data_IF_971590703013
#
_entry.id   IF_971590703013
#
_cell.length_a   1.000
_cell.length_b   1.000
_cell.length_c   1.000
_cell.angle_alpha   90.00
_cell.angle_beta   90.00
_cell.angle_gamma   90.00
#
_symmetry.space_group_name_H-M   'P 1'
#
loop_
_entity.id
_entity.type
_entity.pdbx_description
1 polymer ?
#
# COMPACT_ATOMS: atom_id res chain seq x y z
N UNK A 1 -17.63 75.14 -10.97
CA UNK A 1 -17.88 74.64 -10.23
C UNK A 1 -17.72 72.86 -11.31
N UNK A 2 -17.56 71.94 -10.84
CA UNK A 2 -16.55 71.25 -9.84
C UNK A 2 -16.03 70.35 -10.43
N UNK A 3 -14.96 70.00 -10.68
CA UNK A 3 -14.33 69.09 -11.32
C UNK A 3 -13.57 68.34 -10.05
N UNK A 4 -14.29 67.41 -9.27
CA UNK A 4 -14.37 66.97 -7.54
C UNK A 4 -14.63 66.32 -7.70
N UNK A 5 -15.89 65.11 -8.19
CA UNK A 5 -16.45 63.86 -7.75
C UNK A 5 -16.50 62.69 -8.63
N UNK A 6 -15.14 62.50 -9.08
CA UNK A 6 -14.97 61.42 -10.31
C UNK A 6 -13.63 60.91 -9.79
N UNK A 7 -13.30 60.64 -8.52
CA UNK A 7 -12.26 60.09 -7.78
C UNK A 7 -12.24 58.95 -6.58
N UNK A 8 -13.38 58.52 -6.49
CA UNK A 8 -13.89 57.66 -5.30
C UNK A 8 -14.58 56.47 -5.73
N UNK A 9 -14.55 55.66 -6.81
CA UNK A 9 -15.14 54.64 -7.55
C UNK A 9 -13.95 53.62 -7.99
N UNK A 10 -13.42 53.46 -7.83
CA UNK A 10 -11.86 52.93 -8.21
C UNK A 10 -10.99 52.21 -7.65
N UNK A 11 -11.08 51.97 -6.01
CA UNK A 11 -10.53 51.36 -5.24
C UNK A 11 -11.49 49.93 -4.00
N UNK A 12 -12.48 49.48 -4.72
CA UNK A 12 -13.23 49.03 -4.27
C UNK A 12 -13.71 47.39 -5.06
N UNK A 13 -12.63 46.94 -6.28
CA UNK A 13 -12.54 45.64 -7.03
C UNK A 13 -11.00 45.46 -6.93
N UNK A 14 -10.44 45.06 -6.15
CA UNK A 14 -9.09 44.35 -6.21
C UNK A 14 -8.56 43.55 -4.81
N UNK A 15 -10.21 43.00 -4.53
CA UNK A 15 -8.86 42.02 -3.80
C UNK A 15 -10.82 40.71 -3.60
N UNK A 16 -10.87 39.99 -4.38
CA UNK A 16 -11.34 38.77 -4.47
C UNK A 16 -10.40 37.90 -5.86
N UNK A 17 -9.36 37.39 -5.34
CA UNK A 17 -8.90 36.36 -6.56
C UNK A 17 -7.46 36.43 -5.67
N UNK A 18 -6.99 35.70 -4.55
CA UNK A 18 -6.76 34.98 -4.27
C UNK A 18 -7.16 33.87 -4.70
N UNK A 19 -6.01 33.64 -5.55
CA UNK A 19 -6.24 32.17 -6.36
C UNK A 19 -5.89 31.38 -5.10
N UNK A 20 -6.72 30.59 -3.88
CA UNK A 20 -6.10 29.52 -2.88
C UNK A 20 -5.27 28.40 -3.89
N UNK A 21 -3.74 28.70 -3.66
CA UNK A 21 -3.23 27.46 -4.24
C UNK A 21 -3.47 26.62 -3.03
N UNK A 22 -3.49 25.34 -3.08
CA UNK A 22 -3.74 24.22 -1.93
C UNK A 22 -2.64 24.85 -0.85
N UNK A 23 -2.77 24.99 0.38
CA UNK A 23 -1.69 24.48 1.58
C UNK A 23 -0.96 23.46 0.97
N UNK A 24 0.27 24.05 0.97
CA UNK A 24 0.97 23.21 1.37
C UNK A 24 1.83 22.57 2.80
N UNK A 25 1.47 20.95 2.40
CA UNK A 25 1.64 20.04 3.56
C UNK A 25 3.24 20.50 4.08
N UNK A 26 3.51 20.87 5.04
CA UNK A 26 5.40 20.41 5.29
C UNK A 26 5.04 20.64 7.03
N UNK A 27 6.49 20.18 7.35
CA UNK A 27 6.54 19.49 8.86
C UNK A 27 5.63 20.73 9.59
N UNK A 28 6.16 22.37 9.70
CA UNK A 28 5.06 22.84 10.41
C UNK A 28 3.85 22.99 10.04
N UNK A 29 3.30 22.60 9.20
CA UNK A 29 1.66 22.74 8.87
C UNK A 29 1.40 21.24 9.39
N UNK A 30 1.86 20.08 9.70
CA UNK A 30 1.60 19.04 10.32
C UNK A 30 1.84 19.13 11.95
N UNK A 31 3.10 20.19 12.30
CA UNK A 31 2.77 20.20 14.03
C UNK A 31 1.65 21.28 14.45
N UNK A 32 1.09 22.14 13.20
CA UNK A 32 0.02 23.19 13.87
C UNK A 32 -1.70 22.11 14.05
N UNK A 33 -1.84 20.78 13.23
CA UNK A 33 -2.61 20.57 12.80
C UNK A 33 -2.84 19.46 13.19
N UNK A 34 -1.58 18.48 13.40
CA UNK A 34 -1.59 17.12 13.88
C UNK A 34 -0.85 16.92 14.78
N UNK A 35 -1.54 15.57 15.65
CA UNK A 35 -0.55 15.27 17.35
C UNK A 35 -0.41 13.70 16.70
N UNK A 36 1.06 13.50 16.56
CA UNK A 36 1.82 12.25 16.67
C UNK A 36 1.72 11.57 18.11
N UNK A 37 0.99 10.20 18.02
CA UNK A 37 1.42 9.15 19.18
C UNK A 37 2.21 7.58 18.66
N UNK A 38 2.77 7.37 19.30
CA UNK A 38 3.51 5.97 19.49
C UNK A 38 2.87 5.00 20.54
N UNK A 39 2.26 3.97 19.86
CA UNK A 39 1.47 2.97 20.71
C UNK A 39 2.33 1.63 20.77
N UNK A 40 1.67 0.66 21.62
CA UNK A 40 2.01 -0.63 21.52
C UNK A 40 0.79 -1.21 21.96
N UNK A 41 0.18 -1.82 20.52
CA UNK A 41 -0.94 -2.80 20.72
C UNK A 41 -1.02 -4.11 20.75
N UNK A 42 -1.03 -4.86 22.10
CA UNK A 42 -1.42 -6.11 22.00
C UNK A 42 -2.45 -6.65 21.57
N UNK A 43 -1.67 -7.89 20.32
CA UNK A 43 -2.22 -8.45 19.85
C UNK A 43 -3.22 -9.82 20.67
N UNK A 44 -4.12 -10.93 20.10
CA UNK A 44 -4.32 -12.05 21.21
C UNK A 44 -3.90 -12.79 21.83
N UNK A 45 -2.33 -12.94 21.24
CA UNK A 45 -1.29 -13.85 21.53
C UNK A 45 -0.72 -13.31 22.71
N UNK A 46 -0.58 -12.03 23.35
CA UNK A 46 0.05 -11.03 24.04
C UNK A 46 1.33 -10.29 23.33
N UNK A 47 1.53 -10.76 22.14
CA UNK A 47 2.69 -10.12 21.25
C UNK A 47 2.15 -8.65 20.66
N UNK A 48 3.04 -7.36 21.36
CA UNK A 48 2.32 -5.97 21.11
C UNK A 48 3.09 -5.79 19.34
N UNK A 49 2.20 -5.04 18.84
CA UNK A 49 2.50 -4.36 17.87
C UNK A 49 2.66 -2.79 17.29
N UNK A 50 3.75 -2.04 17.31
CA UNK A 50 4.85 -0.77 17.41
C UNK A 50 3.53 0.00 16.22
N UNK A 51 2.63 0.93 16.63
CA UNK A 51 1.78 1.70 15.85
C UNK A 51 2.27 3.07 16.10
N UNK A 52 2.05 3.94 14.93
CA UNK A 52 1.98 5.14 14.87
C UNK A 52 0.72 5.84 14.32
N UNK A 53 -0.01 7.00 15.36
CA UNK A 53 -0.82 7.29 15.08
C UNK A 53 -0.75 8.61 14.84
N UNK A 54 -1.24 9.39 13.91
CA UNK A 54 -1.30 10.51 13.47
C UNK A 54 -2.97 11.67 13.33
N UNK A 55 -3.31 12.02 14.42
CA UNK A 55 -4.56 12.28 15.15
C UNK A 55 -4.54 13.75 14.43
N UNK A 56 -6.00 14.06 13.52
CA UNK A 56 -5.76 15.75 13.78
C UNK A 56 -6.67 15.96 15.36
N UNK A 57 -5.97 17.41 15.70
CA UNK A 57 -5.77 18.37 16.54
C UNK A 57 -7.34 18.98 16.82
N UNK A 58 -7.84 19.68 16.09
CA UNK A 58 -9.05 19.97 16.32
C UNK A 58 -10.54 19.31 15.79
N UNK A 59 -10.11 18.50 15.28
CA UNK A 59 -11.49 17.19 14.63
C UNK A 59 -11.85 16.49 14.99
N UNK A 60 -13.11 15.74 15.36
CA UNK A 60 -14.02 14.94 16.13
C UNK A 60 -14.27 14.08 15.00
N UNK A 61 -14.79 12.71 15.47
CA UNK A 61 -15.42 11.32 14.79
C UNK A 61 -14.38 11.53 13.49
N UNK A 62 -13.20 11.17 13.33
CA UNK A 62 -12.74 11.32 11.92
C UNK A 62 -12.63 9.67 11.12
N UNK A 63 -12.50 9.17 10.30
CA UNK A 63 -12.55 7.90 9.42
C UNK A 63 -10.41 7.70 9.87
N UNK A 64 -10.56 6.51 9.99
CA UNK A 64 -9.16 6.10 10.30
C UNK A 64 -8.66 5.36 8.54
N UNK A 65 -7.42 5.74 7.71
CA UNK A 65 -6.13 5.27 6.85
C UNK A 65 -5.54 4.56 7.96
N UNK A 66 -5.39 3.06 7.59
CA UNK A 66 -4.40 2.42 8.04
C UNK A 66 -3.21 1.70 7.00
N UNK A 67 -2.16 1.95 7.51
CA UNK A 67 -0.94 0.91 6.48
C UNK A 67 -0.54 0.14 7.63
N UNK A 68 0.12 -1.30 7.08
CA UNK A 68 0.41 -2.33 7.70
C UNK A 68 1.73 -2.64 6.53
N UNK A 69 2.85 -2.29 7.53
CA UNK A 69 4.37 -2.60 6.42
C UNK A 69 5.50 -3.39 7.46
N UNK A 70 6.56 -3.81 6.77
CA UNK A 70 7.78 -4.45 7.13
C UNK A 70 8.65 -3.56 6.79
N UNK A 71 8.44 -2.58 6.34
CA UNK A 71 9.47 -1.66 5.53
C UNK A 71 10.29 -0.66 6.87
N UNK A 72 9.24 -0.26 8.31
CA UNK A 72 9.22 0.77 9.01
C UNK A 72 8.28 1.59 9.07
N UNK A 73 7.73 2.07 9.73
CA UNK A 73 6.71 3.24 10.18
C UNK A 73 7.68 4.26 10.93
N UNK A 74 8.98 4.76 10.37
CA UNK A 74 9.65 5.51 10.95
C UNK A 74 9.17 6.78 10.63
N UNK A 75 9.51 8.07 11.27
CA UNK A 75 10.69 7.76 12.22
C UNK A 75 10.13 7.90 13.60
N UNK A 76 10.70 7.08 14.69
CA UNK A 76 10.00 6.88 15.92
C UNK A 76 10.48 8.02 16.77
N UNK A 77 9.91 8.47 17.94
CA UNK A 77 9.95 9.26 18.63
C UNK A 77 9.37 10.81 17.68
N UNK A 78 10.40 12.03 17.72
CA UNK A 78 9.95 13.02 17.53
C UNK A 78 10.27 12.93 15.68
N UNK A 79 9.78 14.08 15.10
CA UNK A 79 9.67 13.65 14.07
C UNK A 79 8.59 13.11 12.82
N UNK A 80 8.31 13.43 11.72
CA UNK A 80 6.68 13.51 10.53
C UNK A 80 7.42 12.25 9.64
N UNK A 81 6.65 11.31 9.54
CA UNK A 81 6.91 10.30 8.31
C UNK A 81 6.48 11.18 7.36
N UNK A 82 7.51 10.88 6.20
CA UNK A 82 8.00 11.65 4.56
C UNK A 82 6.30 11.44 3.54
N UNK A 83 5.62 10.06 4.03
CA UNK A 83 4.69 9.60 3.15
C UNK A 83 3.18 10.57 3.68
N UNK A 84 3.33 11.58 4.66
CA UNK A 84 2.60 12.36 4.70
C UNK A 84 1.96 13.60 4.18
N UNK A 85 3.56 13.61 3.72
CA UNK A 85 3.39 15.08 2.74
C UNK A 85 3.65 14.79 1.19
N UNK A 86 3.05 13.44 1.16
CA UNK A 86 3.42 12.79 0.17
C UNK A 86 2.12 12.50 -0.63
N UNK A 87 1.93 10.66 -0.80
CA UNK A 87 0.96 10.34 -0.82
C UNK A 87 0.04 10.35 -0.27
N UNK A 88 -0.15 10.36 1.07
CA UNK A 88 -1.02 10.79 2.37
C UNK A 88 -1.82 11.96 2.51
N UNK A 89 -1.24 13.21 1.81
CA UNK A 89 -1.33 14.33 1.84
C UNK A 89 -3.15 14.56 1.21
N UNK A 90 -4.01 14.26 0.41
CA UNK A 90 -5.03 14.13 0.53
C UNK A 90 -6.13 13.75 1.62
N UNK A 91 -5.56 12.73 2.41
CA UNK A 91 -6.69 12.46 3.61
C UNK A 91 -5.78 13.12 4.48
N UNK A 92 -5.22 13.70 5.13
CA UNK A 92 -4.46 14.81 6.13
C UNK A 92 -5.16 16.09 5.85
N UNK A 93 -5.28 16.96 4.73
CA UNK A 93 -6.03 17.68 4.21
C UNK A 93 -7.89 17.24 4.77
N UNK A 94 -8.09 16.65 4.84
CA UNK A 94 -9.58 15.85 5.01
C UNK A 94 -9.78 15.31 6.78
N UNK A 95 -8.65 15.43 7.36
CA UNK A 95 -8.48 15.75 9.05
C UNK A 95 -8.78 13.87 9.29
N UNK A 96 -8.56 13.08 8.02
CA UNK A 96 -8.33 11.58 8.67
C UNK A 96 -6.96 11.27 9.85
N UNK A 97 -7.53 10.25 10.55
CA UNK A 97 -6.43 9.73 11.46
C UNK A 97 -5.69 8.90 10.59
N UNK A 98 -4.42 8.71 10.86
CA UNK A 98 -3.41 8.20 9.82
C UNK A 98 -2.13 7.11 10.96
N UNK A 99 -2.84 6.22 10.18
CA UNK A 99 -2.01 4.65 11.42
C UNK A 99 -1.25 3.65 10.57
N UNK A 100 0.09 4.05 11.17
CA UNK A 100 1.15 3.36 10.13
C UNK A 100 1.82 2.00 11.66
N UNK A 101 1.83 1.06 11.22
CA UNK A 101 2.01 -0.39 11.85
C UNK A 101 3.19 -1.03 11.22
N UNK A 102 4.16 -1.43 12.17
CA UNK A 102 5.23 -1.98 12.09
C UNK A 102 4.28 -3.56 12.13
N UNK A 103 4.43 -4.44 11.40
CA UNK A 103 4.25 -5.65 11.28
C UNK A 103 5.02 -6.65 12.29
N UNK A 104 4.26 -7.92 12.74
CA UNK A 104 5.21 -8.98 13.58
C UNK A 104 6.27 -9.10 13.45
N UNK A 105 7.35 -8.94 14.68
CA UNK A 105 8.94 -9.42 13.64
C UNK A 105 9.04 -8.06 12.97
N UNK A 106 9.07 -6.97 13.25
CA UNK A 106 9.95 -6.12 12.14
C UNK A 106 9.63 -4.99 12.80
N UNK A 107 10.91 -4.46 12.60
CA UNK A 107 11.22 -2.63 13.54
C UNK A 107 10.89 -2.86 14.88
N UNK A 108 10.67 -2.10 15.26
CA UNK A 108 9.45 -1.74 16.71
C UNK A 108 8.54 -2.85 17.08
N UNK A 109 7.94 -3.93 16.27
CA UNK A 109 7.21 -4.95 16.90
C UNK A 109 7.76 -6.08 17.36
N UNK A 110 7.12 -6.66 18.35
CA UNK A 110 7.43 -7.50 19.05
C UNK A 110 7.12 -9.23 17.87
N UNK A 111 7.46 -10.06 18.52
CA UNK A 111 6.91 -11.60 17.83
C UNK A 111 8.06 -11.76 16.85
N UNK A 112 7.93 -12.91 15.99
CA UNK A 112 8.88 -13.46 14.83
C UNK A 112 8.47 -13.35 13.58
N UNK A 113 8.70 -12.81 12.81
CA UNK A 113 8.59 -12.23 11.47
C UNK A 113 8.50 -13.54 10.35
N UNK A 114 7.49 -13.62 9.42
CA UNK A 114 7.37 -14.70 8.77
C UNK A 114 6.76 -13.77 7.65
N UNK A 115 7.64 -14.60 6.41
CA UNK A 115 7.09 -14.30 4.90
C UNK A 115 6.46 -14.35 4.25
N UNK A 116 5.15 -13.68 4.32
CA UNK A 116 3.75 -13.73 3.30
C UNK A 116 3.59 -14.96 4.47
N UNK A 117 2.84 -14.70 5.54
CA UNK A 117 2.43 -15.44 6.45
C UNK A 117 1.48 -16.26 5.87
N UNK A 118 0.94 -17.61 6.32
CA UNK A 118 -0.35 -18.18 5.45
C UNK A 118 -1.17 -17.29 6.05
N UNK A 119 -2.50 -17.56 5.42
CA UNK A 119 -3.70 -17.66 6.21
C UNK A 119 -4.34 -18.98 6.14
N UNK A 120 -4.70 -18.66 8.26
CA UNK A 120 -5.54 -19.47 8.34
C UNK A 120 -6.96 -19.62 8.41
N UNK A 121 -7.96 -20.28 7.94
CA UNK A 121 -8.98 -19.85 7.66
C UNK A 121 -9.82 -20.62 8.90
N UNK A 122 -9.08 -21.61 9.56
CA UNK A 122 -9.83 -22.20 10.61
C UNK A 122 -8.69 -21.84 12.16
N UNK A 123 -8.25 -20.56 12.28
CA UNK A 123 -7.41 -19.86 13.30
C UNK A 123 -8.85 -19.84 14.50
N UNK A 124 -8.25 -20.33 15.70
CA UNK A 124 -9.00 -20.13 16.42
C UNK A 124 -8.56 -19.62 17.89
N UNK A 125 -8.78 -18.83 18.83
CA UNK A 125 -8.42 -18.53 20.49
C UNK A 125 -7.17 -17.60 20.21
N UNK A 126 -5.81 -17.83 20.51
CA UNK A 126 -4.73 -17.38 20.44
C UNK A 126 -4.13 -17.81 18.78
N UNK A 127 -4.76 -18.43 18.49
CA UNK A 127 -3.87 -18.26 16.85
C UNK A 127 -3.53 -17.19 16.03
N UNK A 128 -2.71 -16.79 15.28
CA UNK A 128 -2.56 -15.78 14.71
C UNK A 128 -1.98 -15.56 13.47
N UNK A 129 -2.45 -14.95 12.12
CA UNK A 129 -2.05 -14.69 11.25
C UNK A 129 -2.09 -13.06 10.92
N UNK A 130 -1.90 -12.18 9.89
CA UNK A 130 -2.25 -11.32 9.67
C UNK A 130 -2.95 -10.26 9.50
N UNK A 131 -4.46 -11.85 9.17
CA UNK A 131 -5.79 -11.30 9.25
C UNK A 131 -5.83 -10.80 10.51
N UNK A 132 -5.78 -11.55 11.66
CA UNK A 132 -5.80 -11.89 13.33
C UNK A 132 -5.04 -10.39 13.77
N UNK A 133 -4.32 -9.99 12.80
CA UNK A 133 -3.19 -9.24 13.87
C UNK A 133 -3.27 -7.61 13.21
N UNK A 134 -4.60 -7.53 11.93
CA UNK A 134 -5.01 -6.68 11.37
C UNK A 134 -6.50 -6.48 12.49
N UNK A 135 -7.32 -7.31 12.11
CA UNK A 135 -8.38 -7.44 12.90
C UNK A 135 -8.09 -6.90 14.74
N UNK A 136 -7.24 -7.31 15.41
CA UNK A 136 -7.27 -7.00 16.69
C UNK A 136 -6.56 -5.24 16.89
N UNK A 137 -5.38 -4.82 15.68
CA UNK A 137 -4.91 -3.16 15.77
C UNK A 137 -6.53 -2.76 15.55
N UNK A 138 -7.35 -2.85 14.18
CA UNK A 138 -8.57 -2.05 14.35
C UNK A 138 -9.37 -2.16 15.27
N UNK A 139 -9.64 -3.15 16.17
CA UNK A 139 -10.39 -3.20 16.99
C UNK A 139 -9.81 -1.65 18.51
N UNK A 140 -8.61 -2.01 18.56
CA UNK A 140 -7.89 -1.47 19.57
C UNK A 140 -8.26 0.24 19.59
N UNK A 141 -7.77 0.42 17.43
CA UNK A 141 -7.90 2.01 17.16
C UNK A 141 -9.20 2.35 17.18
N UNK A 142 -9.99 1.52 17.07
CA UNK A 142 -11.81 1.98 17.23
C UNK A 142 -11.86 2.31 18.39
N UNK A 143 -11.12 1.70 19.29
CA UNK A 143 -11.35 1.93 20.71
C UNK A 143 -10.63 2.76 22.01
N UNK A 144 -9.87 3.55 21.00
CA UNK A 144 -8.70 4.18 21.89
C UNK A 144 -8.29 5.16 21.06
N UNK A 145 -9.11 5.80 20.01
CA UNK A 145 -8.80 6.98 19.21
C UNK A 145 -10.26 7.76 19.03
N UNK A 146 -10.45 9.25 18.85
CA UNK A 146 -11.52 9.80 18.45
C UNK A 146 -12.22 9.56 16.89
N UNK A 147 -12.41 8.00 16.30
CA UNK A 147 -12.94 8.04 15.11
C UNK A 147 -14.43 7.97 15.14
N UNK A 148 -14.87 7.87 13.56
CA UNK A 148 -16.29 7.78 13.23
C UNK A 148 -16.45 6.22 13.36
N UNK A 149 -15.61 5.15 13.60
CA UNK A 149 -16.14 3.86 13.42
C UNK A 149 -16.12 3.20 12.54
N UNK A 150 -15.06 4.08 10.87
CA UNK A 150 -15.15 3.98 9.63
C UNK A 150 -13.56 3.32 9.89
N UNK A 151 -12.98 2.44 9.41
CA UNK A 151 -11.58 2.47 8.99
C UNK A 151 -11.17 1.49 7.62
N UNK A 152 -10.22 2.56 7.03
CA UNK A 152 -9.38 2.07 5.58
C UNK A 152 -8.41 1.05 5.64
N UNK A 153 -8.07 -0.06 5.03
CA UNK A 153 -6.96 0.25 4.86
C UNK A 153 -6.02 0.04 3.54
N UNK A 154 -4.47 0.77 3.18
CA UNK A 154 -4.51 0.43 1.87
C UNK A 154 -3.02 -0.08 1.77
N UNK A 155 -1.87 -0.14 1.17
CA UNK A 155 -0.78 -0.44 0.83
C UNK A 155 -0.12 -1.35 -0.26
N UNK A 156 0.79 -0.53 -0.80
CA UNK A 156 1.95 -1.01 -2.03
C UNK A 156 2.62 -2.30 -1.57
N UNK A 157 2.48 -2.81 -3.07
CA UNK A 157 3.51 -4.43 -3.20
C UNK A 157 3.18 -5.24 -1.58
N UNK A 158 4.35 -5.49 -0.68
CA UNK A 158 4.21 -6.17 0.34
C UNK A 158 3.52 -5.57 1.05
N UNK A 159 3.14 -4.23 1.38
CA UNK A 159 1.87 -3.45 2.18
C UNK A 159 0.70 -4.20 1.54
N UNK A 160 0.73 -4.16 0.21
CA UNK A 160 -0.76 -4.60 -0.26
C UNK A 160 -0.95 -6.25 -0.10
N UNK A 161 0.09 -7.31 -0.21
CA UNK A 161 -0.42 -7.95 0.83
C UNK A 161 -0.94 -7.89 1.95
N UNK A 162 -0.65 -7.03 2.98
CA UNK A 162 -1.02 -6.84 3.95
C UNK A 162 -2.60 -6.26 4.11
N UNK A 163 -2.88 -5.06 2.96
CA UNK A 163 -4.13 -4.90 2.90
C UNK A 163 -5.44 -5.95 2.08
N UNK A 164 -4.74 -7.06 1.81
CA UNK A 164 -5.47 -8.23 1.11
C UNK A 164 -5.31 -8.96 2.36
N UNK A 165 -4.92 -9.34 2.70
CA UNK A 165 -5.05 -9.69 4.55
C UNK A 165 -6.37 -9.10 5.44
N UNK A 166 -6.12 -8.06 5.53
CA UNK A 166 -6.89 -7.23 5.73
C UNK A 166 -8.10 -7.34 5.66
N UNK A 167 -8.57 -7.37 4.36
CA UNK A 167 -9.76 -7.91 3.84
C UNK A 167 -10.24 -8.86 4.41
N UNK A 168 -9.47 -9.95 4.10
CA UNK A 168 -9.92 -11.43 5.23
C UNK A 168 -9.92 -11.29 6.74
N UNK A 169 -9.47 -10.08 7.09
CA UNK A 169 -9.78 -9.88 8.97
C UNK A 169 -11.29 -9.94 9.30
N UNK A 170 -12.37 -9.84 8.72
CA UNK A 170 -13.68 -9.65 8.96
C UNK A 170 -14.10 -9.01 9.86
N UNK A 171 -13.20 -7.68 10.27
CA UNK A 171 -13.49 -7.07 11.14
C UNK A 171 -14.51 -5.85 10.54
N UNK A 172 -15.52 -5.51 11.51
CA UNK A 172 -16.95 -4.29 10.91
C UNK A 172 -16.52 -3.53 11.19
N UNK A 173 -15.90 -2.33 11.66
CA UNK A 173 -15.50 -1.44 11.21
C UNK A 173 -14.66 -1.43 10.06
N UNK A 174 -13.61 -2.14 9.17
CA UNK A 174 -13.05 -2.37 7.99
C UNK A 174 -14.20 -2.04 7.19
N UNK A 175 -14.54 -0.80 6.42
CA UNK A 175 -15.25 -0.45 5.43
C UNK A 175 -14.49 -0.54 3.69
N UNK A 176 -13.49 -0.29 3.70
CA UNK A 176 -12.67 -0.29 2.32
C UNK A 176 -11.28 -0.61 2.81
N UNK A 177 -10.70 -1.50 1.38
CA UNK A 177 -9.19 -1.80 1.42
C UNK A 177 -9.01 -1.37 0.39
N UNK A 178 -7.92 -0.37 0.10
CA UNK A 178 -6.44 -0.68 -1.40
C UNK A 178 -5.59 -1.78 -1.30
N UNK A 179 -5.30 -2.67 -2.15
CA UNK A 179 -4.57 -3.63 -2.25
C UNK A 179 -4.14 -3.18 -3.29
N UNK A 180 -3.21 -2.90 -3.29
CA UNK A 180 -1.88 -2.26 -4.53
C UNK A 180 -1.06 -3.25 -4.57
N UNK A 181 -0.64 -3.28 -5.85
CA UNK A 181 0.13 -4.12 -6.90
C UNK A 181 0.54 -5.52 -5.20
N UNK A 182 -0.50 -5.76 -5.08
CA UNK A 182 -0.38 -6.58 -3.78
C UNK A 182 0.09 -8.26 -4.35
N UNK A 183 1.46 -8.43 -3.64
CA UNK A 183 1.48 -10.18 -3.62
C UNK A 183 -0.02 -10.99 -3.45
N UNK A 184 0.22 -12.12 -4.25
CA UNK A 184 -1.19 -12.98 -4.65
C UNK A 184 -0.24 -13.87 -4.41
N UNK A 185 0.67 -14.90 -5.23
CA UNK A 185 1.10 -15.94 -5.02
C UNK A 185 2.48 -15.83 -5.77
N UNK A 186 3.34 -15.67 -5.24
CA UNK A 186 5.10 -15.99 -5.24
C UNK A 186 5.83 -16.61 -5.60
N UNK A 187 5.24 -18.19 -6.48
CA UNK A 187 5.22 -18.80 -7.65
C UNK A 187 5.03 -18.49 -8.94
N UNK A 188 3.87 -18.30 -8.76
CA UNK A 188 3.17 -18.02 -9.96
C UNK A 188 3.34 -16.63 -11.00
N UNK A 189 3.59 -15.77 -10.27
CA UNK A 189 3.68 -14.21 -10.94
C UNK A 189 4.16 -13.29 -10.32
N UNK A 190 3.93 -12.96 -9.05
CA UNK A 190 5.05 -11.86 -7.82
C UNK A 190 6.17 -12.14 -7.66
N UNK A 191 7.44 -11.11 -7.64
CA UNK A 191 8.58 -11.22 -7.27
C UNK A 191 9.38 -12.11 -7.04
N UNK A 192 9.10 -13.38 -6.39
CA UNK A 192 10.19 -14.13 -6.70
C UNK A 192 9.79 -15.50 -7.69
N UNK A 193 8.77 -15.63 -8.66
CA UNK A 193 8.80 -15.99 -9.47
C UNK A 193 8.06 -15.43 -10.69
N UNK A 194 8.03 -15.78 -11.94
CA UNK A 194 7.17 -15.79 -13.09
C UNK A 194 6.67 -17.02 -13.81
N UNK A 195 5.98 -17.93 -13.68
CA UNK A 195 5.30 -19.38 -13.74
C UNK A 195 6.72 -19.85 -13.31
N UNK A 196 6.92 -20.11 -12.31
CA UNK A 196 8.07 -20.83 -11.84
C UNK A 196 9.87 -20.60 -12.36
N UNK A 197 9.76 -19.32 -12.92
CA UNK A 197 11.47 -18.91 -13.44
C UNK A 197 11.29 -18.25 -12.30
N UNK A 198 12.56 -17.96 -11.85
CA UNK A 198 12.96 -17.17 -10.74
C UNK A 198 13.61 -16.46 -11.33
N UNK A 199 13.17 -14.92 -10.62
CA UNK A 199 13.40 -13.49 -10.64
C UNK A 199 14.23 -12.91 -9.75
N UNK A 200 15.48 -13.67 -10.49
CA UNK A 200 16.52 -13.73 -10.08
C UNK A 200 17.79 -12.63 -9.41
N UNK A 201 17.31 -11.33 -10.08
CA UNK A 201 17.67 -10.02 -9.96
C UNK A 201 17.11 -9.17 -8.91
N UNK A 202 15.83 -9.68 -9.04
CA UNK A 202 15.01 -8.56 -8.00
C UNK A 202 15.34 -9.42 -6.76
N UNK A 203 14.71 -10.68 -6.65
CA UNK A 203 14.71 -11.47 -5.25
C UNK A 203 15.92 -11.51 -4.59
N UNK A 204 17.27 -11.69 -5.16
CA UNK A 204 18.89 -11.99 -4.86
C UNK A 204 19.68 -10.13 -4.15
N UNK A 205 18.53 -9.55 -5.41
CA UNK A 205 19.19 -8.13 -5.09
C UNK A 205 18.36 -7.57 -3.70
N UNK A 206 17.08 -7.90 -3.23
CA UNK A 206 15.89 -7.32 -2.40
C UNK A 206 16.47 -8.25 -0.83
N UNK A 207 16.64 -9.55 -1.04
CA UNK A 207 16.58 -10.53 -0.10
C UNK A 207 17.65 -10.03 0.88
N UNK A 208 18.93 -9.73 0.89
CA UNK A 208 19.97 -8.96 1.84
C UNK A 208 19.75 -7.84 2.83
N UNK A 209 18.62 -7.05 1.67
CA UNK A 209 18.13 -5.44 2.26
C UNK A 209 16.54 -6.03 3.27
N UNK A 210 15.89 -7.01 2.56
CA UNK A 210 14.21 -6.46 3.43
C UNK A 210 14.36 -7.95 4.16
N UNK A 211 15.02 -9.31 4.21
CA UNK A 211 14.92 -10.85 5.16
C UNK A 211 16.36 -11.04 6.12
N UNK A 212 16.60 -9.70 6.48
CA UNK A 212 17.51 -10.01 7.67
C UNK A 212 16.90 -10.40 8.76
N UNK A 213 16.75 -11.33 9.38
CA UNK A 213 15.81 -11.49 10.60
C UNK A 213 16.69 -10.50 12.31
N UNK A 214 15.55 -10.31 13.05
CA UNK A 214 15.21 -9.56 13.90
C UNK A 214 15.42 -10.33 15.51
N UNK A 215 16.20 -10.18 16.38
CA UNK A 215 16.17 -10.79 17.62
C UNK A 215 15.26 -10.21 18.07
N UNK A 216 15.04 -8.81 18.36
CA UNK A 216 14.52 -8.04 19.39
C UNK A 216 14.04 -6.76 18.72
N UNK A 217 13.18 -5.72 18.60
CA UNK A 217 13.29 -4.76 18.24
C UNK A 217 14.31 -3.79 17.78
N UNK A 218 13.97 -3.08 16.42
CA UNK A 218 15.07 -2.10 16.46
C UNK A 218 14.69 -1.12 15.14
N UNK A 219 14.93 -0.09 16.09
CA UNK A 219 14.65 1.62 15.48
C UNK A 219 14.94 1.52 13.59
N UNK A 220 16.08 1.22 13.54
CA UNK A 220 17.07 1.24 12.35
C UNK A 220 17.77 -0.42 11.46
N UNK A 221 17.04 -0.58 10.44
CA UNK A 221 17.56 -1.62 9.31
C UNK A 221 18.11 -1.20 8.40
N UNK A 222 19.63 -1.47 8.46
CA UNK A 222 20.32 -1.15 7.11
C UNK A 222 20.31 -2.14 6.03
N UNK A 223 19.61 -3.43 6.15
CA UNK A 223 20.04 -4.50 5.42
C UNK A 223 21.31 -5.00 5.63
N UNK A 224 21.90 -5.82 4.41
CA UNK A 224 22.95 -5.97 4.54
C UNK A 224 23.27 -5.99 3.08
N UNK A 225 24.27 -5.33 2.63
CA UNK A 225 24.60 -5.00 1.20
C UNK A 225 24.97 -5.91 -0.08
N UNK A 226 23.95 -5.85 -0.90
CA UNK A 226 23.83 -6.70 -2.41
C UNK A 226 25.45 -7.07 -2.59
N UNK A 227 25.95 -8.28 -2.85
CA UNK A 227 27.07 -8.44 -3.42
C UNK A 227 26.89 -7.95 -5.40
N UNK A 228 25.81 -7.55 -5.87
CA UNK A 228 25.55 -7.40 -7.14
C UNK A 228 25.71 -6.32 -7.45
N UNK A 229 26.74 -5.71 -8.31
CA UNK A 229 27.30 -4.37 -8.75
C UNK A 229 26.42 -3.56 -9.72
N UNK A 230 27.05 -3.11 -10.42
CA UNK A 230 26.34 -2.22 -11.47
C UNK A 230 26.10 -3.18 -12.90
N UNK A 231 26.94 -3.99 -13.08
CA UNK A 231 26.88 -4.76 -14.34
C UNK A 231 26.38 -6.13 -13.61
N UNK A 232 25.00 -5.90 -13.01
CA UNK A 232 24.77 -7.36 -12.86
C UNK A 232 23.75 -8.63 -13.63
N UNK A 233 23.91 -8.60 -14.88
CA UNK A 233 24.22 -9.38 -15.81
C UNK A 233 25.63 -10.39 -16.00
N UNK A 234 27.10 -9.15 -16.00
CA UNK A 234 28.38 -10.01 -16.02
C UNK A 234 28.30 -10.35 -14.62
N UNK A 235 27.98 -9.99 -13.60
CA UNK A 235 28.36 -10.72 -12.33
C UNK A 235 27.40 -12.02 -12.21
N UNK A 236 25.97 -11.88 -12.18
CA UNK A 236 25.57 -13.37 -12.17
C UNK A 236 26.06 -14.47 -12.98
N UNK A 237 26.37 -14.21 -14.44
CA UNK A 237 26.99 -14.77 -15.25
C UNK A 237 28.55 -15.58 -14.67
N UNK A 238 29.19 -14.72 -14.07
CA UNK A 238 30.21 -15.42 -13.22
C UNK A 238 30.10 -16.41 -11.73
N UNK A 239 28.54 -16.87 -11.61
CA UNK A 239 28.38 -16.95 -10.20
C UNK A 239 28.34 -18.54 -11.00
N UNK A 240 27.49 -19.02 -11.39
CA UNK A 240 27.30 -20.02 -12.76
C UNK A 240 26.39 -21.26 -11.69
N UNK A 241 26.21 -21.05 -10.69
CA UNK A 241 25.29 -22.08 -9.71
C UNK A 241 24.44 -21.80 -8.60
N UNK A 242 23.45 -22.04 -7.91
CA UNK A 242 22.39 -21.38 -6.73
C UNK A 242 23.53 -21.39 -5.59
N UNK A 243 24.89 -22.51 -5.42
CA UNK A 243 25.49 -22.24 -4.34
C UNK A 243 26.52 -21.70 -4.14
N UNK A 244 27.03 -21.08 -5.68
CA UNK A 244 27.93 -19.77 -5.32
C UNK A 244 27.37 -18.69 -5.13
N UNK A 245 25.63 -18.31 -5.70
CA UNK A 245 25.08 -17.34 -5.15
C UNK A 245 24.99 -17.27 -3.81
N UNK A 246 24.85 -18.48 -2.78
CA UNK A 246 24.53 -18.47 -1.70
C UNK A 246 25.71 -18.02 -0.64
N UNK A 247 26.61 -18.62 -1.52
CA UNK A 247 28.79 -18.34 -0.80
C UNK A 247 29.11 -16.91 -1.08
N UNK A 248 28.37 -16.05 -2.10
CA UNK A 248 28.79 -14.57 -2.19
C UNK A 248 27.86 -14.34 -1.45
N UNK A 249 26.22 -14.47 -1.06
CA UNK A 249 25.78 -13.37 0.21
C UNK A 249 26.55 -13.23 1.95
N UNK A 250 26.51 -12.34 2.32
CA UNK A 250 27.19 -11.89 3.73
C UNK A 250 26.93 -12.13 4.50
N UNK A 251 25.75 -12.91 4.38
CA UNK A 251 25.44 -13.83 5.76
C UNK A 251 24.26 -14.87 5.45
N UNK A 252 24.16 -15.66 6.27
CA UNK A 252 22.93 -16.64 6.13
C UNK A 252 21.17 -15.71 5.87
N UNK A 253 20.62 -16.42 5.20
CA UNK A 253 19.28 -15.50 4.80
C UNK A 253 18.75 -16.73 4.98
N UNK A 254 17.62 -16.88 5.95
CA UNK A 254 17.00 -18.02 5.83
C UNK A 254 15.52 -18.02 4.87
N UNK A 255 15.48 -16.77 4.48
CA UNK A 255 14.08 -16.83 2.84
C UNK A 255 14.99 -17.07 1.94
N UNK A 256 16.41 -16.91 1.34
CA UNK A 256 17.05 -17.58 0.58
C UNK A 256 17.11 -18.77 0.08
N UNK A 257 17.19 -19.13 1.24
CA UNK A 257 17.91 -20.91 1.42
C UNK A 257 16.07 -21.58 1.70
N UNK A 258 15.03 -21.26 2.04
CA UNK A 258 13.98 -21.44 1.56
C UNK A 258 13.23 -21.36 0.72
N UNK A 259 13.85 -20.38 -0.47
CA UNK A 259 13.57 -20.48 -2.02
C UNK A 259 14.50 -21.32 -2.87
N UNK A 260 15.29 -21.68 -2.55
CA UNK A 260 16.29 -22.34 -3.26
C UNK A 260 16.09 -24.36 -2.79
N UNK A 261 15.47 -24.18 -1.48
CA UNK A 261 14.68 -25.77 -1.25
C UNK A 261 13.33 -26.04 -1.64
N UNK A 262 12.73 -25.24 -2.18
CA UNK A 262 11.22 -25.12 -2.45
C UNK A 262 11.12 -24.84 -4.39
N UNK A 263 12.16 -25.26 -5.21
CA UNK A 263 12.11 -25.08 -6.86
C UNK A 263 11.11 -25.22 -7.63
N UNK A 264 9.87 -25.71 -6.43
CA UNK A 264 8.65 -26.68 -7.28
C UNK A 264 7.48 -25.91 -6.86
N UNK A 265 6.35 -25.79 -7.50
CA UNK A 265 5.47 -25.68 -6.77
C UNK A 265 4.08 -26.40 -5.90
N UNK A 266 5.30 -26.57 -4.77
CA UNK A 266 4.98 -27.41 -3.78
C UNK A 266 4.06 -26.94 -2.50
N UNK A 267 4.27 -27.40 -1.43
CA UNK A 267 2.73 -26.75 -0.18
C UNK A 267 3.58 -25.79 0.31
N UNK A 268 4.76 -25.42 0.54
CA UNK A 268 5.43 -24.50 0.76
C UNK A 268 5.09 -22.70 0.24
N UNK A 269 5.06 -22.94 -1.25
CA UNK A 269 4.46 -22.03 -2.20
C UNK A 269 2.58 -21.82 -1.95
N UNK A 270 1.95 -22.93 -1.45
CA UNK A 270 0.23 -23.34 -2.21
C UNK A 270 0.20 -22.56 -0.66
N UNK A 271 0.86 -23.04 0.39
CA UNK A 271 0.21 -22.18 1.66
C UNK A 271 0.32 -20.53 2.04
N UNK A 272 0.93 -19.87 0.69
CA UNK A 272 1.41 -18.36 1.09
C UNK A 272 0.49 -18.11 -0.26
N UNK A 273 -0.17 -18.54 -0.53
CA UNK A 273 -0.82 -17.91 -1.93
C UNK A 273 -2.51 -17.58 -1.16
N UNK A 274 -2.77 -16.59 -1.42
CA UNK A 274 -4.30 -15.85 -1.32
C UNK A 274 -5.02 -16.47 -1.84
N UNK A 275 -4.79 -16.79 -2.92
CA UNK A 275 -6.04 -16.92 -3.74
C UNK A 275 -7.06 -17.76 -3.48
N UNK A 276 -6.97 -19.56 -3.12
CA UNK A 276 -8.07 -20.01 -2.42
C UNK A 276 -9.35 -19.06 -1.67
N UNK A 277 -8.40 -18.02 -1.12
CA UNK A 277 -9.68 -17.30 0.55
C UNK A 277 -9.73 -15.89 -0.44
N UNK A 278 -9.83 -15.81 -1.86
CA UNK A 278 -10.45 -14.54 -2.00
C UNK A 278 -12.10 -14.69 -2.14
N UNK A 279 -12.60 -14.96 -0.69
CA UNK A 279 -14.29 -15.35 -1.07
C UNK A 279 -14.81 -14.59 -0.06
N UNK A 280 -16.16 -14.08 -0.03
CA UNK A 280 -16.84 -13.79 1.27
C UNK A 280 -16.28 -12.62 1.55
N UNK A 281 -15.57 -11.38 0.53
CA UNK A 281 -14.98 -9.94 1.35
C UNK A 281 -16.15 -9.39 1.35
N UNK A 282 -16.47 -8.69 2.37
CA UNK A 282 -17.17 -7.79 2.73
C UNK A 282 -17.10 -6.22 2.79
N UNK A 283 -15.58 -6.16 2.70
CA UNK A 283 -15.41 -4.19 2.89
C UNK A 283 -15.15 -4.11 1.42
N UNK A 284 -15.78 -3.07 0.98
CA UNK A 284 -15.27 -2.25 -0.89
C UNK A 284 -13.69 -2.59 -0.74
N UNK A 285 -13.66 -2.73 -1.97
CA UNK A 285 -12.38 -3.44 -2.80
C UNK A 285 -11.78 -1.87 -3.85
N UNK A 286 -10.79 -1.49 -4.00
CA UNK A 286 -9.99 -0.46 -4.62
C UNK A 286 -8.69 -1.31 -4.95
N UNK A 287 -8.58 -2.31 -5.80
CA UNK A 287 -7.28 -2.96 -6.96
C UNK A 287 -6.72 -2.17 -7.82
N UNK A 288 -5.29 -1.99 -7.14
CA UNK A 288 -4.78 -0.91 -8.07
C UNK A 288 -3.45 -1.87 -8.43
N UNK A 289 -3.32 -1.53 -10.21
CA UNK A 289 -1.52 -2.42 -10.65
C UNK A 289 -1.33 -1.33 -11.92
N UNK A 290 0.09 -1.26 -12.08
CA UNK A 290 0.48 -0.65 -13.14
C UNK A 290 0.72 -2.30 -14.12
N UNK A 291 0.48 -1.20 -15.51
CA UNK A 291 0.73 -2.02 -16.53
C UNK A 291 2.24 -2.39 -16.88
N UNK A 292 3.08 -1.36 -16.29
CA UNK A 292 4.79 -1.83 -16.71
C UNK A 292 5.40 -1.98 -15.14
N UNK A 293 4.08 -2.95 -14.34
CA UNK A 293 5.05 -3.44 -13.22
C UNK A 293 5.59 -4.93 -13.10
N UNK A 294 6.99 -5.16 -13.07
CA UNK A 294 7.69 -6.18 -13.28
C UNK A 294 7.07 -6.58 -11.76
N UNK A 295 7.05 -6.36 -11.20
CA UNK A 295 7.09 -6.96 -9.73
C UNK A 295 6.02 -8.00 -9.32
N UNK A 296 4.91 -7.21 -9.00
CA UNK A 296 3.53 -7.79 -8.84
C UNK A 296 2.21 -7.28 -9.60
N UNK A 297 2.82 -7.51 -10.89
CA UNK A 297 1.81 -7.21 -12.06
C UNK A 297 0.01 -8.33 -11.98
N UNK A 298 0.96 -9.77 -11.37
CA UNK A 298 0.18 -11.14 -11.71
C UNK A 298 -0.96 -10.42 -10.29
N UNK A 299 -0.38 -10.15 -8.90
CA UNK A 299 -1.21 -10.23 -7.84
C UNK A 299 -2.23 -9.37 -8.10
N UNK A 300 -2.28 -7.84 -8.45
CA UNK A 300 -3.39 -6.82 -8.87
C UNK A 300 -4.34 -7.35 -9.87
N UNK A 301 -3.63 -8.03 -10.97
CA UNK A 301 -5.13 -8.89 -12.32
C UNK A 301 -5.90 -9.87 -11.76
N UNK A 302 -5.10 -10.65 -10.78
CA UNK A 302 -5.83 -11.99 -10.04
C UNK A 302 -6.65 -11.59 -9.05
N UNK A 303 -6.08 -10.44 -8.00
CA UNK A 303 -6.96 -9.99 -6.82
C UNK A 303 -8.31 -9.93 -7.57
N UNK A 304 -8.01 -9.05 -8.37
CA UNK A 304 -9.42 -8.33 -9.22
C UNK A 304 -10.29 -9.83 -9.76
N UNK A 305 -9.89 -9.70 -10.67
CA UNK A 305 -10.24 -11.59 -11.27
C UNK A 305 -11.00 -12.56 -10.38
N UNK A 306 -10.19 -12.50 -9.64
CA UNK A 306 -10.92 -13.49 -8.44
C UNK A 306 -11.58 -13.35 -7.45
N UNK A 307 -11.71 -12.50 -6.54
CA UNK A 307 -12.73 -11.47 -6.11
C UNK A 307 -14.17 -11.41 -6.61
N UNK A 308 -14.04 -10.92 -7.75
CA UNK A 308 -15.10 -10.91 -8.87
C UNK A 308 -15.55 -11.82 -9.29
N UNK A 309 -15.04 -13.08 -9.55
CA UNK A 309 -15.40 -14.43 -9.52
C UNK A 309 -15.98 -15.08 -8.12
N UNK A 310 -15.32 -14.92 -7.19
CA UNK A 310 -15.31 -15.77 -6.34
C UNK A 310 -16.72 -15.13 -5.18
N UNK A 311 -16.34 -13.55 -5.35
CA UNK A 311 -17.24 -12.77 -4.06
C UNK A 311 -17.77 -12.44 -4.70
N UNK A 312 -18.78 -11.86 -5.72
CA UNK A 312 -19.49 -10.94 -6.68
C UNK A 312 -20.47 -10.24 -5.57
N UNK A 313 -20.77 -10.03 -4.72
CA UNK A 313 -21.48 -9.31 -3.93
C UNK A 313 -20.44 -8.37 -3.08
N UNK A 314 -18.95 -8.30 -3.55
CA UNK A 314 -17.86 -7.52 -2.64
C UNK A 314 -18.12 -5.75 -3.84
N UNK A 315 -18.14 -4.96 -3.13
CA UNK A 315 -18.34 -3.26 -3.90
C UNK A 315 -16.71 -3.82 -4.64
N UNK A 316 -16.45 -4.09 -5.66
CA UNK A 316 -14.79 -4.24 -6.34
C UNK A 316 -14.82 -2.92 -7.01
N UNK A 317 -13.52 -2.63 -7.03
CA UNK A 317 -13.11 -1.19 -8.12
C UNK A 317 -12.25 -1.47 -8.06
N UNK A 318 -12.01 -1.84 -9.72
CA UNK A 318 -9.90 -1.53 -10.15
C UNK A 318 -9.65 -0.51 -11.37
N UNK A 319 -8.09 -0.13 -10.48
CA UNK A 319 -7.21 0.74 -11.54
C UNK A 319 -5.73 0.36 -12.09
N UNK A 320 -6.25 0.15 -12.89
CA UNK A 320 -4.94 0.04 -13.99
C UNK A 320 -4.58 1.06 -14.98
N UNK A 321 -3.16 1.79 -14.41
CA UNK A 321 -2.66 2.83 -15.16
C UNK A 321 -0.73 2.42 -15.55
N UNK A 322 -0.48 3.23 -16.63
CA UNK A 322 0.43 3.17 -17.21
C UNK A 322 1.94 3.09 -16.14
N UNK A 323 1.60 2.79 -14.86
CA UNK A 323 2.94 2.90 -14.09
C UNK A 323 3.75 1.63 -14.50
N UNK A 324 5.07 2.17 -13.68
CA UNK A 324 6.01 0.80 -12.66
C UNK A 324 5.15 0.76 -11.62
N UNK A 325 6.23 0.05 -10.92
CA UNK A 325 5.93 -0.55 -9.14
C UNK A 325 5.70 0.74 -8.89
N UNK A 326 4.89 1.32 -8.02
CA UNK A 326 4.74 2.55 -7.75
C UNK A 326 4.02 3.09 -8.02
N UNK A 327 4.37 3.51 -9.31
CA UNK A 327 4.49 4.84 -9.76
C UNK A 327 3.26 5.62 -10.01
N UNK A 328 2.51 5.02 -9.08
CA UNK A 328 1.44 5.56 -8.81
C UNK A 328 0.97 6.77 -7.61
N UNK A 329 1.91 6.29 -6.90
CA UNK A 329 2.33 7.53 -5.81
C UNK A 329 3.65 8.55 -5.85
N UNK A 330 4.32 8.12 -6.78
CA UNK A 330 5.38 8.95 -7.26
C UNK A 330 5.06 10.41 -7.67
N UNK A 331 6.07 11.17 -7.21
CA UNK A 331 5.34 12.97 -7.29
C UNK A 331 5.47 12.91 -9.21
N UNK A 332 4.62 13.16 -9.88
CA UNK A 332 5.12 13.98 -10.87
C UNK A 332 5.38 12.86 -12.02
N UNK A 333 4.91 11.57 -12.10
CA UNK A 333 5.34 10.56 -12.89
C UNK A 333 5.00 10.59 -14.12
N UNK A 334 5.27 10.40 -15.27
CA UNK A 334 5.25 11.68 -17.18
C UNK A 334 5.11 9.78 -17.61
N UNK A 335 6.08 9.03 -17.28
CA UNK A 335 6.71 7.46 -18.15
C UNK A 335 7.62 6.73 -17.59
N UNK A 336 7.94 6.13 -18.76
CA UNK A 336 8.89 5.05 -18.35
C UNK A 336 9.78 5.18 -19.91
N UNK A 337 10.85 5.41 -19.24
CA UNK A 337 12.30 5.33 -20.40
C UNK A 337 12.10 6.65 -21.67
N UNK A 338 11.92 6.28 -22.53
CA UNK A 338 11.47 6.85 -23.61
C UNK A 338 9.97 7.56 -24.11
N UNK A 339 9.01 6.78 -23.13
CA UNK A 339 7.96 6.25 -23.12
C UNK A 339 7.10 7.68 -22.35
N UNK A 340 6.16 8.59 -22.87
CA UNK A 340 5.89 9.58 -22.14
C UNK A 340 4.21 9.36 -22.59
N UNK A 341 3.82 9.51 -21.31
CA UNK A 341 2.44 9.32 -21.16
C UNK A 341 1.65 10.71 -20.67
N UNK A 342 0.38 11.10 -20.15
CA UNK A 342 -0.19 11.98 -20.00
C UNK A 342 0.48 12.60 -18.96
N UNK A 343 -0.20 13.95 -18.51
CA UNK A 343 0.60 14.77 -17.56
C UNK A 343 -0.08 14.27 -15.83
N UNK A 344 0.67 14.47 -15.00
CA UNK A 344 -0.10 14.29 -13.41
C UNK A 344 -0.90 13.06 -13.42
N UNK A 345 -0.29 11.96 -13.90
CA UNK A 345 -0.89 10.64 -13.48
C UNK A 345 -1.26 9.88 -11.96
N UNK A 346 -0.21 10.25 -11.56
CA UNK A 346 -0.07 9.58 -9.89
C UNK A 346 -1.05 10.53 -9.23
N UNK A 347 -1.31 12.37 -9.46
CA UNK A 347 -1.98 12.89 -8.96
C UNK A 347 -3.39 12.92 -9.19
N UNK A 348 -3.82 12.29 -10.39
CA UNK A 348 -5.28 12.49 -11.06
C UNK A 348 -5.27 11.02 -10.39
N UNK A 349 -4.75 9.76 -10.04
CA UNK A 349 -5.15 8.65 -9.18
C UNK A 349 -5.40 8.66 -7.80
N UNK A 350 -4.35 9.73 -7.15
CA UNK A 350 -4.58 10.14 -6.01
C UNK A 350 -5.72 11.13 -5.52
N UNK A 351 -6.15 12.15 -6.47
CA UNK A 351 -7.00 13.03 -6.02
C UNK A 351 -8.56 12.91 -6.78
N UNK A 352 -8.47 11.94 -7.68
CA UNK A 352 -9.35 11.75 -8.29
C UNK A 352 -10.27 10.30 -8.34
N UNK A 353 -9.28 9.33 -7.52
CA UNK A 353 -9.74 7.96 -7.70
C UNK A 353 -9.56 7.17 -6.50
N UNK A 354 -8.41 7.42 -5.92
CA UNK A 354 -8.27 7.34 -4.18
C UNK A 354 -8.66 7.66 -3.09
N UNK A 355 -8.74 8.92 -3.28
CA UNK A 355 -9.27 9.77 -2.15
C UNK A 355 -10.66 9.28 -1.75
N UNK A 356 -11.49 9.98 -3.34
CA UNK A 356 -12.89 9.75 -3.30
C UNK A 356 -13.21 8.29 -2.98
N UNK A 357 -12.58 7.38 -3.41
CA UNK A 357 -13.36 5.55 -3.06
C UNK A 357 -12.96 5.90 -1.35
N UNK A 358 -11.89 6.18 -0.66
CA UNK A 358 -11.98 6.01 0.44
C UNK A 358 -13.10 7.32 0.90
N UNK A 359 -13.18 7.98 0.95
CA UNK A 359 -14.05 9.36 1.14
C UNK A 359 -15.71 8.55 1.28
N UNK A 360 -16.02 8.06 -0.14
CA UNK A 360 -16.93 7.64 0.13
C UNK A 360 -17.67 6.08 0.86
N UNK A 361 -16.84 5.63 0.91
CA UNK A 361 -16.87 4.32 1.95
C UNK A 361 -16.71 4.92 3.52
N UNK A 362 -15.94 5.59 3.65
CA UNK A 362 -15.60 5.52 5.13
C UNK A 362 -16.18 6.96 5.64
N UNK A 363 -17.02 8.16 4.90
CA UNK A 363 -17.68 8.89 5.40
C UNK A 363 -18.94 9.23 4.97
N UNK A 364 -19.61 7.85 4.02
CA UNK A 364 -20.66 8.37 2.74
C UNK A 364 -20.62 9.76 2.30
N UNK A 365 -19.46 9.78 1.65
CA UNK A 365 -19.52 11.53 0.77
C UNK A 365 -19.09 11.47 -0.45
N UNK A 366 -19.30 11.94 -1.24
CA UNK A 366 -18.88 12.26 -3.01
C UNK A 366 -20.00 11.26 -3.45
N UNK A 367 -19.32 10.81 -4.59
CA UNK A 367 -20.39 9.89 -5.52
C UNK A 367 -19.07 8.53 -5.44
N UNK A 368 -20.26 7.67 -6.13
CA UNK A 368 -19.86 6.35 -5.58
C UNK A 368 -18.60 6.14 -6.50
N UNK A 369 -17.86 5.46 -6.55
CA UNK A 369 -16.67 5.75 -7.99
C UNK A 369 -16.72 4.62 -8.48
N UNK A 370 -16.31 4.80 -9.81
CA UNK A 370 -16.38 4.19 -11.39
C UNK A 370 -16.27 2.30 -11.18
N UNK A 371 -16.74 1.37 -10.96
CA UNK A 371 -16.57 0.12 -11.32
C UNK A 371 -14.99 0.23 -11.63
N UNK A 372 -14.83 0.34 -13.22
CA UNK A 372 -13.04 0.15 -13.56
C UNK A 372 -12.55 1.47 -14.06
N UNK A 373 -11.57 1.38 -13.44
CA UNK A 373 -10.42 2.89 -14.15
C UNK A 373 -9.18 2.21 -14.91
N UNK A 374 -9.17 2.32 -16.24
CA UNK A 374 -8.15 1.96 -17.11
C UNK A 374 -7.12 2.82 -17.48
N UNK A 375 -6.01 3.32 -17.86
CA UNK A 375 -5.59 4.04 -18.73
C UNK A 375 -4.86 3.79 -19.95
N UNK A 376 -5.67 3.79 -21.02
CA UNK A 376 -5.42 3.30 -22.21
C UNK A 376 -4.41 4.40 -23.11
N UNK A 377 -3.25 4.05 -22.74
CA UNK A 377 -1.81 4.83 -23.19
C UNK A 377 -1.47 4.63 -24.61
N UNK A 378 -2.87 4.62 -25.56
CA UNK A 378 -2.66 4.28 -26.80
C UNK A 378 -3.49 5.29 -27.49
N UNK A 379 -4.19 5.77 -26.72
CA UNK A 379 -5.10 6.93 -26.66
C UNK A 379 -5.25 8.35 -25.70
N UNK A 380 -4.03 8.08 -24.41
CA UNK A 380 -3.55 8.85 -23.75
C UNK A 380 -4.62 9.61 -22.86
N UNK A 381 -5.50 8.75 -22.19
CA UNK A 381 -6.57 8.86 -22.02
C UNK A 381 -6.86 7.87 -20.23
N UNK A 382 -7.61 8.59 -19.38
CA UNK A 382 -8.36 7.39 -18.99
C UNK A 382 -9.85 6.93 -19.05
N UNK A 383 -10.07 5.78 -18.83
CA UNK A 383 -11.33 5.18 -19.92
C UNK A 383 -12.08 4.63 -18.52
N UNK A 384 -13.55 4.62 -18.41
CA UNK A 384 -13.83 3.97 -17.19
C UNK A 384 -15.12 2.86 -17.76
N UNK A 385 -14.82 2.03 -17.06
CA UNK A 385 -15.98 0.68 -17.78
C UNK A 385 -16.99 0.06 -16.46
N UNK A 386 -17.42 -0.39 -17.12
CA UNK A 386 -18.05 -1.53 -15.42
C UNK A 386 -17.41 -2.64 -15.25
N UNK A 387 -16.95 -3.37 -16.22
CA UNK A 387 -16.10 -4.49 -16.07
C UNK A 387 -14.91 -4.59 -16.77
N UNK A 388 -13.92 -5.18 -16.47
CA UNK A 388 -12.24 -5.97 -17.20
C UNK A 388 -11.98 -6.90 -17.56
N UNK A 389 -11.83 -7.56 -18.25
CA UNK A 389 -11.95 -7.18 -19.75
C UNK A 389 -12.98 -6.58 -20.04
N UNK A 390 -13.52 -5.98 -20.82
CA UNK A 390 -14.66 -5.71 -21.22
C UNK A 390 -15.62 -6.60 -22.01
N UNK A 391 -16.66 -6.71 -21.48
CA UNK A 391 -17.59 -8.38 -22.03
C UNK A 391 -17.27 -8.84 -23.41
N UNK A 392 -17.22 -7.77 -24.62
CA UNK A 392 -16.66 -7.66 -25.98
C UNK A 392 -15.48 -7.22 -26.17
N UNK A 393 -14.35 -7.49 -25.85
CA UNK A 393 -13.07 -7.18 -25.86
C UNK A 393 -12.72 -8.39 -26.47
N UNK A 394 -11.80 -8.46 -28.03
CA UNK A 394 -11.34 -9.23 -29.06
C UNK A 394 -10.20 -9.42 -28.23
N UNK A 395 -9.91 -10.44 -28.49
CA UNK A 395 -8.18 -11.18 -27.89
C UNK A 395 -7.59 -10.65 -29.06
#
# INVERSE_FOLDING_TARGET
>A
MTMQRLFLALIAVFVLGACNQPEVIDEQWLEDNYAKREVMIEMRDGIRLHTVLYEPVDAESRPVLMVRTPYSCAPYGEGWSHDLTGYMSEFLRNDYIIAFQDVRGRYMSEGEFVNVRPFDPNKSGYEIDEASDTYDSIEWIVNNTDNNGAVGVTGMSYPGFYATMAALSGHPALKAVSPQAPILDWYKGDDVHHNGALMLLDIYSFAPYMFKEHNNPVEEDHGLPSPVGDDAYGWFLKQRTPSSLTAALPDTLDFWNEILSHPDYDDYWKERSLEPYLTDIHPAILVVGGEYDTDDCYGALNTYKLIRQNSPETDLHFVYGPWTHGGWHEKDYEGLGGLKFGENLSTHFMKEIEFPFFRYYLEGKGRRPEPVYIYASGSDRWQTMQDWPAENAES
#
